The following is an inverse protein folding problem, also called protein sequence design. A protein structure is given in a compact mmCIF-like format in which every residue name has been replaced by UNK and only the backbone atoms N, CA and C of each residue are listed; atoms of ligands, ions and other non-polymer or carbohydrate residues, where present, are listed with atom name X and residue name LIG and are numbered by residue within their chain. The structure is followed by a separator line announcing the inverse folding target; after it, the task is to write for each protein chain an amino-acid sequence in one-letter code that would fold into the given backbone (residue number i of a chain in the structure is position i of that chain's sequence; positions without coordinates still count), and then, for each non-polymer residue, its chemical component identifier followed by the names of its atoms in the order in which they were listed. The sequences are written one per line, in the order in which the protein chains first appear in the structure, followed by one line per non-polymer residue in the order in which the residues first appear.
data_IF_964687031650
#
_entry.id   IF_964687031650
#
_cell.length_a   1.000
_cell.length_b   1.000
_cell.length_c   1.000
_cell.angle_alpha   90.00
_cell.angle_beta   90.00
_cell.angle_gamma   90.00
#
_symmetry.space_group_name_H-M   'P 1'
#
loop_
_entity.id
_entity.type
_entity.pdbx_description
1 polymer ?
#
# COMPACT_ATOMS: atom_id res chain seq x y z
N UNK A 1 -25.19 4.11 -7.32
CA UNK A 1 -24.13 2.87 -7.44
C UNK A 1 -24.39 2.28 -6.20
N UNK A 2 -24.66 0.45 -6.67
CA UNK A 2 -23.84 -0.26 -5.47
C UNK A 2 -22.84 -0.11 -4.43
N UNK A 3 -22.17 0.08 -2.88
CA UNK A 3 -21.17 0.22 -2.66
C UNK A 3 -20.67 -0.90 -3.02
N UNK A 4 -19.27 -0.65 -3.32
CA UNK A 4 -18.39 -1.82 -2.96
C UNK A 4 -17.36 -1.48 -1.60
N UNK A 5 -17.46 -2.69 -1.25
CA UNK A 5 -16.56 -3.04 0.14
C UNK A 5 -15.27 -3.13 -0.08
N UNK A 6 -15.04 -4.55 -1.20
CA UNK A 6 -14.00 -4.87 -1.25
C UNK A 6 -13.48 -3.96 -2.92
N UNK A 7 -12.36 -3.78 -2.71
CA UNK A 7 -11.31 -2.85 -4.01
C UNK A 7 -10.35 -3.75 -4.04
N UNK A 8 -10.19 -4.27 -5.55
CA UNK A 8 -9.02 -4.91 -5.75
C UNK A 8 -8.38 -4.19 -6.97
N UNK A 9 -6.98 -3.72 -7.68
CA UNK A 9 -6.92 -2.79 -8.64
C UNK A 9 -5.83 -3.24 -9.01
N UNK A 10 -5.52 -3.69 -10.14
CA UNK A 10 -4.65 -4.27 -11.19
C UNK A 10 -4.22 -2.60 -11.44
N UNK A 11 -2.76 -2.02 -11.57
CA UNK A 11 -2.28 -1.06 -12.61
C UNK A 11 -1.61 -1.72 -13.29
N UNK A 12 -2.26 -1.62 -14.79
CA UNK A 12 -1.12 -2.56 -16.03
C UNK A 12 -1.17 -1.19 -16.65
N UNK A 13 -1.25 0.02 -16.53
CA UNK A 13 -0.96 0.88 -17.08
C UNK A 13 -0.77 2.69 -16.05
N UNK A 14 -0.42 3.23 -16.31
CA UNK A 14 -0.49 4.78 -15.93
C UNK A 14 -1.75 5.48 -15.70
N UNK A 15 -2.57 4.83 -16.85
CA UNK A 15 -4.02 5.64 -17.22
C UNK A 15 -4.76 5.75 -16.48
N UNK A 16 -5.08 4.44 -15.98
CA UNK A 16 -6.42 4.43 -14.77
C UNK A 16 -6.61 4.51 -13.10
N UNK A 17 -5.35 5.54 -12.96
CA UNK A 17 -5.59 6.36 -11.93
C UNK A 17 -6.75 7.19 -11.64
N UNK A 18 -6.80 8.33 -12.77
CA UNK A 18 -7.79 9.03 -12.20
C UNK A 18 -9.49 8.11 -11.92
N UNK A 19 -9.59 7.14 -12.83
CA UNK A 19 -11.11 6.53 -12.26
C UNK A 19 -11.00 5.57 -11.04
N UNK A 20 -9.66 5.07 -10.67
CA UNK A 20 -9.25 4.38 -9.28
C UNK A 20 -9.65 5.17 -8.32
N UNK A 21 -8.93 6.45 -8.50
CA UNK A 21 -9.27 7.75 -7.86
C UNK A 21 -10.68 7.78 -7.13
N UNK A 22 -11.34 8.28 -8.32
CA UNK A 22 -12.63 8.66 -8.28
C UNK A 22 -13.30 7.24 -7.91
N UNK A 23 -13.63 6.17 -7.93
CA UNK A 23 -14.13 4.92 -7.89
C UNK A 23 -13.75 4.91 -5.85
N UNK A 24 -12.54 5.25 -5.69
CA UNK A 24 -12.36 5.30 -3.86
C UNK A 24 -12.78 6.30 -3.20
N UNK A 25 -13.26 7.71 -4.04
CA UNK A 25 -13.54 8.63 -3.21
C UNK A 25 -15.17 8.79 -3.06
N UNK A 26 -15.50 8.09 -3.99
CA UNK A 26 -17.04 7.72 -4.25
C UNK A 26 -17.98 6.91 -3.30
N UNK A 27 -17.01 5.69 -2.86
CA UNK A 27 -17.40 4.64 -1.67
C UNK A 27 -17.55 5.07 -0.60
N UNK A 28 -19.25 4.61 0.09
CA UNK A 28 -18.94 5.06 1.99
C UNK A 28 -18.03 4.32 2.44
N UNK A 29 -17.89 3.38 2.00
CA UNK A 29 -17.04 2.44 3.25
C UNK A 29 -16.13 1.41 2.39
N UNK A 30 -14.49 1.57 2.61
CA UNK A 30 -13.93 0.22 2.01
C UNK A 30 -13.28 -0.73 3.27
N UNK A 31 -13.96 -1.64 2.96
CA UNK A 31 -12.87 -2.81 3.98
C UNK A 31 -11.78 -3.00 3.49
N UNK A 32 -11.46 -3.80 2.66
CA UNK A 32 -10.34 -4.85 1.72
C UNK A 32 -10.22 -3.81 1.23
N UNK A 33 -8.61 -3.90 0.99
CA UNK A 33 -8.44 -2.97 -0.32
C UNK A 33 -7.14 -3.79 -0.53
N UNK A 34 -6.87 -4.15 -2.38
CA UNK A 34 -5.82 -4.61 -2.81
C UNK A 34 -5.27 -3.84 -3.69
N UNK A 35 -4.10 -3.47 -3.99
CA UNK A 35 -3.32 -2.73 -4.64
C UNK A 35 -1.71 -3.53 -5.58
N UNK A 36 -2.10 -3.66 -6.71
CA UNK A 36 -1.45 -4.50 -7.38
C UNK A 36 -0.49 -3.43 -8.13
N UNK A 37 0.59 -2.91 -8.28
CA UNK A 37 1.02 -1.87 -9.34
C UNK A 37 2.59 -2.93 -9.78
N UNK A 38 2.92 -2.98 -10.84
CA UNK A 38 3.83 -3.66 -11.63
C UNK A 38 4.87 -2.87 -12.23
N UNK A 39 4.59 -1.78 -12.19
CA UNK A 39 5.19 -0.55 -13.08
C UNK A 39 5.97 -0.14 -12.19
N UNK A 40 7.13 0.90 -12.59
CA UNK A 40 7.65 2.40 -12.01
C UNK A 40 6.23 2.98 -11.70
N UNK A 41 5.82 3.42 -10.71
CA UNK A 41 4.76 3.78 -10.93
C UNK A 41 5.79 5.36 -10.43
N UNK A 42 5.22 6.51 -10.69
CA UNK A 42 5.81 7.82 -10.24
C UNK A 42 5.08 7.71 -8.94
N UNK A 43 6.03 8.24 -7.67
CA UNK A 43 5.62 8.98 -6.63
C UNK A 43 4.55 9.78 -6.24
N UNK A 44 4.26 10.74 -7.45
CA UNK A 44 2.84 11.69 -7.00
C UNK A 44 1.81 10.37 -7.37
N UNK A 45 1.37 9.29 -8.13
CA UNK A 45 0.14 8.82 -7.95
C UNK A 45 0.22 7.85 -6.98
N UNK A 46 1.47 7.47 -5.96
CA UNK A 46 0.73 7.03 -4.67
C UNK A 46 0.16 7.65 -3.68
N UNK A 47 0.70 9.53 -3.90
CA UNK A 47 -0.17 10.37 -3.30
C UNK A 47 -0.74 10.38 -3.62
N UNK A 48 -2.12 9.98 -4.57
CA UNK A 48 -3.55 10.52 -5.14
C UNK A 48 -4.21 9.44 -4.69
N UNK A 49 -3.70 8.05 -4.77
CA UNK A 49 -4.18 7.06 -4.66
C UNK A 49 -4.25 6.80 -2.86
N UNK A 50 -3.17 6.57 -2.28
CA UNK A 50 -3.27 7.04 -0.82
C UNK A 50 -3.84 8.17 -0.11
N UNK A 51 -3.83 9.31 -0.51
CA UNK A 51 -4.48 10.28 0.11
C UNK A 51 -6.66 9.78 -0.06
N UNK A 52 -6.59 9.65 -1.35
CA UNK A 52 -7.62 8.99 -1.02
C UNK A 52 -8.09 7.99 -0.51
N UNK A 53 -7.19 6.84 -0.23
CA UNK A 53 -7.37 6.17 0.78
C UNK A 53 -7.43 6.18 2.10
N UNK A 54 -6.75 7.27 2.47
CA UNK A 54 -6.70 8.19 4.09
C UNK A 54 -8.53 8.10 4.31
N UNK A 55 -9.13 8.27 3.37
CA UNK A 55 -10.36 8.98 3.80
C UNK A 55 -11.50 7.84 4.34
N UNK A 56 -11.30 6.56 3.90
CA UNK A 56 -11.42 5.63 4.68
C UNK A 56 -10.70 5.01 6.01
N UNK A 57 -10.15 5.56 6.24
CA UNK A 57 -9.18 4.59 7.08
C UNK A 57 -9.15 4.22 8.43
N UNK A 58 -10.95 4.94 8.41
CA UNK A 58 -11.71 4.68 9.86
C UNK A 58 -12.49 3.18 9.56
N UNK A 59 -12.60 2.44 8.25
CA UNK A 59 -13.33 1.33 7.76
C UNK A 59 -12.26 0.38 7.10
N UNK A 60 -11.04 0.71 6.59
CA UNK A 60 -10.14 -0.09 6.56
C UNK A 60 -9.86 -1.11 7.18
N UNK A 61 -9.91 -2.70 6.88
CA UNK A 61 -9.50 -3.37 8.07
C UNK A 61 -8.76 -4.72 7.22
N UNK A 62 -8.55 -4.89 6.16
CA UNK A 62 -7.56 -5.60 5.13
C UNK A 62 -6.96 -4.73 4.71
N UNK A 63 -5.53 -4.29 4.26
CA UNK A 63 -4.79 -3.82 3.46
C UNK A 63 -3.84 -4.57 2.65
N UNK A 64 -3.41 -4.92 1.30
CA UNK A 64 -2.68 -5.62 0.55
C UNK A 64 -1.98 -4.69 -0.12
N UNK A 65 -0.67 -4.58 -0.47
CA UNK A 65 0.05 -3.81 -1.47
C UNK A 65 1.49 -4.59 -1.83
N UNK A 66 1.54 -4.26 -3.37
CA UNK A 66 3.08 -5.20 -3.27
C UNK A 66 4.15 -3.94 -3.48
N UNK A 67 3.97 -2.80 -3.15
CA UNK A 67 4.51 -1.50 -2.86
C UNK A 67 4.62 -1.11 -1.44
N UNK A 68 5.59 -0.55 -0.94
CA UNK A 68 5.86 0.57 0.12
C UNK A 68 4.88 1.63 0.10
N UNK A 69 3.86 1.71 1.04
CA UNK A 69 3.05 3.58 1.02
C UNK A 69 4.19 4.61 1.02
N UNK A 70 4.40 5.58 0.22
CA UNK A 70 5.03 6.80 0.35
C UNK A 70 4.67 7.49 1.36
N UNK A 71 3.18 8.05 2.03
CA UNK A 71 2.46 8.52 3.04
C UNK A 71 2.93 7.29 4.09
N UNK A 72 2.56 7.88 5.19
CA UNK A 72 2.17 7.59 6.83
C UNK A 72 0.70 6.86 6.61
N UNK A 73 0.47 6.23 5.14
CA UNK A 73 -0.73 5.88 5.14
C UNK A 73 -1.27 4.83 6.34
N UNK A 74 -0.64 3.99 6.24
CA UNK A 74 -1.24 2.79 7.24
C UNK A 74 -1.48 3.26 8.60
N UNK A 75 -0.58 4.15 9.37
CA UNK A 75 -0.39 5.01 10.64
C UNK A 75 -2.39 5.52 10.95
N UNK A 76 -2.22 5.62 9.59
CA UNK A 76 -3.81 6.43 9.15
C UNK A 76 -5.33 5.17 9.75
N UNK A 77 -4.96 3.88 9.31
CA UNK A 77 -5.71 2.87 9.48
C UNK A 77 -6.31 2.31 10.29
N UNK A 78 -6.60 2.94 11.83
CA UNK A 78 -6.81 2.28 12.94
C UNK A 78 -7.81 1.36 12.87
N UNK A 79 -8.21 0.78 12.18
CA UNK A 79 -8.98 -0.57 12.24
C UNK A 79 -8.36 -1.46 11.55
N UNK A 80 -6.78 -1.72 10.83
CA UNK A 80 -6.43 -2.44 10.35
C UNK A 80 -6.01 -3.36 10.86
N UNK A 81 -6.60 -4.16 10.45
CA UNK A 81 -6.44 -5.84 11.28
C UNK A 81 -5.02 -7.05 10.18
N UNK A 82 -5.30 -6.61 9.25
CA UNK A 82 -4.74 -7.59 8.40
C UNK A 82 -3.78 -6.22 7.35
N UNK A 83 -2.24 -6.43 7.45
CA UNK A 83 -1.43 -6.02 6.25
C UNK A 83 -0.56 -6.93 5.37
N UNK A 84 -0.92 -7.26 4.31
CA UNK A 84 0.08 -7.76 3.87
C UNK A 84 0.66 -7.01 2.88
N UNK A 85 2.03 -7.20 2.65
CA UNK A 85 3.04 -6.57 1.89
C UNK A 85 3.92 -7.87 0.88
N UNK A 86 4.16 -7.52 -0.39
CA UNK A 86 4.51 -8.60 -1.36
C UNK A 86 5.55 -7.81 -1.91
N UNK A 87 6.46 -7.73 -1.50
CA UNK A 87 7.31 -7.05 -1.95
C UNK A 87 8.35 -7.02 -2.93
N UNK A 88 7.82 -7.62 -4.12
CA UNK A 88 7.95 -8.11 -5.08
C UNK A 88 9.55 -6.92 -6.14
N UNK A 89 9.86 -6.28 -5.87
CA UNK A 89 10.57 -5.60 -5.85
C UNK A 89 12.12 -5.19 -5.09
N UNK A 90 11.91 -5.57 -4.20
CA UNK A 90 13.42 -5.24 -3.27
C UNK A 90 14.35 -5.77 -3.38
N UNK A 91 14.79 -7.03 -4.21
CA UNK A 91 16.40 -7.10 -4.99
C UNK A 91 16.35 -6.62 -6.62
N UNK A 92 16.65 -5.64 -6.29
CA UNK A 92 18.31 -5.16 -7.81
C UNK A 92 19.31 -5.66 -6.74
N UNK A 93 19.68 -7.03 -6.85
CA UNK A 93 20.91 -7.16 -6.04
C UNK A 93 22.53 -5.90 -6.86
N UNK A 94 22.70 -5.20 -6.66
CA UNK A 94 24.36 -4.64 -6.93
C UNK A 94 25.62 -5.05 -6.26
N UNK A 95 25.66 -5.78 -5.87
CA UNK A 95 26.88 -6.37 -5.21
C UNK A 95 26.19 -8.06 -4.09
N UNK A 96 27.03 -8.97 -4.68
CA UNK A 96 25.82 -10.49 -4.38
C UNK A 96 25.82 -10.53 -2.48
N UNK A 97 25.29 -11.56 -2.80
CA UNK A 97 25.09 -12.73 -1.02
C UNK A 97 24.32 -11.99 -0.06
N UNK A 98 22.70 -12.65 -1.35
CA UNK A 98 21.21 -12.48 0.16
C UNK A 98 21.05 -13.43 -0.96
N UNK A 99 20.85 -14.97 0.12
CA UNK A 99 20.80 -16.47 -0.30
C UNK A 99 19.20 -16.45 -0.01
N UNK A 100 18.73 -15.73 0.78
CA UNK A 100 16.95 -15.97 0.51
C UNK A 100 16.28 -14.57 1.44
N UNK A 101 15.15 -14.16 0.66
CA UNK A 101 14.72 -13.31 1.28
C UNK A 101 12.96 -13.89 1.33
N UNK A 102 12.54 -14.35 1.77
CA UNK A 102 10.95 -15.18 2.17
C UNK A 102 10.50 -13.63 3.19
N UNK A 103 9.64 -12.92 3.03
CA UNK A 103 9.08 -12.80 4.20
C UNK A 103 7.55 -12.18 3.46
N UNK A 104 7.05 -13.29 3.59
CA UNK A 104 5.31 -13.39 3.66
C UNK A 104 5.16 -13.04 5.01
N UNK A 105 5.01 -12.09 5.84
CA UNK A 105 5.08 -11.23 7.27
C UNK A 105 3.17 -11.00 7.60
N UNK A 106 2.43 -12.28 7.79
CA UNK A 106 1.11 -11.72 8.30
C UNK A 106 1.60 -10.71 9.05
N UNK A 107 1.81 -9.69 9.26
CA UNK A 107 1.92 -9.06 10.76
C UNK A 107 0.16 -8.47 11.67
N UNK A 108 0.33 -9.36 12.17
CA UNK A 108 -0.78 -9.26 13.63
C UNK A 108 -0.27 -8.54 14.57
N UNK A 109 -0.29 -7.09 14.48
CA UNK A 109 0.32 -6.29 15.47
C UNK A 109 -0.25 -5.31 15.77
N UNK A 110 -0.08 -4.89 17.28
CA UNK A 110 -0.40 -3.72 18.19
C UNK A 110 0.24 -2.37 17.70
N UNK A 111 1.08 -2.44 16.89
CA UNK A 111 1.74 -0.82 17.06
C UNK A 111 2.39 -0.56 15.06
N UNK A 112 2.06 0.16 14.72
CA UNK A 112 1.86 0.29 13.61
C UNK A 112 3.27 1.15 13.41
N UNK A 113 3.27 1.80 13.99
CA UNK A 113 4.46 2.80 14.06
C UNK A 113 5.63 2.77 13.48
N UNK A 114 6.30 1.55 14.39
CA UNK A 114 7.56 0.41 14.48
C UNK A 114 7.94 0.40 12.81
N UNK A 115 7.15 -0.27 12.48
CA UNK A 115 6.28 -0.82 11.60
C UNK A 115 6.80 0.11 9.78
N UNK A 116 5.99 0.73 10.19
CA UNK A 116 6.55 2.65 9.24
C UNK A 116 7.67 2.58 9.72
N UNK A 117 8.32 3.33 11.06
CA UNK A 117 9.51 3.55 11.33
C UNK A 117 10.70 2.61 10.21
N UNK A 118 10.74 1.35 10.54
CA UNK A 118 11.50 0.20 9.79
C UNK A 118 11.32 0.47 8.49
N UNK A 119 9.80 0.72 7.94
CA UNK A 119 10.06 0.90 6.51
C UNK A 119 10.84 2.05 5.76
N UNK A 120 10.42 3.37 6.32
CA UNK A 120 11.64 4.76 6.79
C UNK A 120 13.08 3.96 6.32
N UNK A 121 13.26 3.82 7.60
CA UNK A 121 14.92 3.39 7.80
C UNK A 121 15.44 2.51 6.63
N UNK A 122 15.24 1.44 6.06
CA UNK A 122 15.31 1.06 5.07
C UNK A 122 15.48 1.13 3.69
N UNK A 123 16.02 2.44 3.66
CA UNK A 123 16.00 3.52 2.82
C UNK A 123 14.80 3.52 1.39
N UNK A 124 13.77 3.80 1.83
CA UNK A 124 12.43 3.87 0.64
C UNK A 124 11.61 4.91 1.44
N UNK A 125 12.39 6.16 1.84
CA UNK A 125 11.70 7.36 1.80
C UNK A 125 12.90 8.38 2.15
N UNK A 126 13.80 8.17 1.83
CA UNK A 126 15.06 9.26 1.84
C UNK A 126 15.53 9.57 0.65
N UNK A 127 14.85 9.83 -0.46
CA UNK A 127 15.31 9.69 -1.50
C UNK A 127 14.07 11.55 -2.14
N UNK A 128 13.55 12.00 -1.33
CA UNK A 128 13.47 13.20 -1.83
C UNK A 128 13.02 14.07 -0.74
#
# INVERSE_FOLDING_TARGET
MKSIKELEVVFERYNNCGIVNDLIKNQKNLFNVCLFDFYKRHEWLNNIIENSLIKHANTVQYFKTIKPPVINLLSSFVNLRVLELELNGLIENTSGSLIDISMKSILRNSNISELEELLIRCQYLNEL
#
